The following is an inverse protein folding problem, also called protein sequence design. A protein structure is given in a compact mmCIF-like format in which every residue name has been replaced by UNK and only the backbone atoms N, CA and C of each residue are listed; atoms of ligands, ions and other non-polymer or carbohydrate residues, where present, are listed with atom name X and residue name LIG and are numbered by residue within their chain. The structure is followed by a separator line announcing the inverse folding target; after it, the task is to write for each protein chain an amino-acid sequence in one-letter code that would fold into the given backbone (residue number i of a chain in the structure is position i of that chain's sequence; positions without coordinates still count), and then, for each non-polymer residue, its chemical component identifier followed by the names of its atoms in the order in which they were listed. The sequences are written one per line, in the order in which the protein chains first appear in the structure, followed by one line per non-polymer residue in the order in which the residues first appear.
data_IF_106100499725
#
_entry.id   IF_106100499725
#
_cell.length_a   1.000
_cell.length_b   1.000
_cell.length_c   1.000
_cell.angle_alpha   90.00
_cell.angle_beta   90.00
_cell.angle_gamma   90.00
#
_symmetry.space_group_name_H-M   'P 1'
#
loop_
_entity.id
_entity.type
_entity.pdbx_description
1 polymer ?
#
# COMPACT_ATOMS: atom_id res chain seq x y z
N UNK A 1 -8.52 14.37 21.59
CA UNK A 1 -6.89 13.72 20.53
C UNK A 1 -6.35 14.55 20.34
N UNK A 2 -4.68 14.07 20.23
CA UNK A 2 -4.13 15.06 19.49
C UNK A 2 -4.27 14.64 18.19
N UNK A 3 -4.54 15.80 17.18
CA UNK A 3 -5.01 15.92 15.95
C UNK A 3 -3.68 15.16 15.00
N UNK A 4 -2.73 15.69 15.46
CA UNK A 4 -1.20 15.29 14.42
C UNK A 4 -0.99 13.58 15.02
N UNK A 5 -0.90 13.05 16.13
CA UNK A 5 -1.03 11.84 16.42
C UNK A 5 -1.90 11.12 15.59
N UNK A 6 -3.43 11.14 15.51
CA UNK A 6 -4.67 10.96 14.66
C UNK A 6 -4.03 10.96 13.41
N UNK A 7 -3.73 11.89 12.68
CA UNK A 7 -3.15 12.05 11.22
C UNK A 7 -1.80 11.28 11.28
N UNK A 8 -0.91 11.32 12.02
CA UNK A 8 0.17 9.75 11.67
C UNK A 8 -0.48 8.37 11.61
N UNK A 9 -1.64 8.18 12.13
CA UNK A 9 -1.76 7.13 12.55
C UNK A 9 -3.10 6.47 11.52
N UNK A 10 -3.63 7.72 10.65
CA UNK A 10 -4.25 7.00 9.47
C UNK A 10 -3.89 7.10 8.55
N UNK A 11 -2.20 7.42 8.50
CA UNK A 11 -1.30 7.35 7.35
C UNK A 11 -0.87 5.65 7.53
N UNK A 12 -0.86 4.92 8.76
CA UNK A 12 -0.42 4.09 8.78
C UNK A 12 -1.62 2.95 8.58
N UNK A 13 -2.88 3.42 9.00
CA UNK A 13 -3.93 2.61 8.47
C UNK A 13 -4.32 2.73 7.16
N UNK A 14 -4.16 3.36 6.72
CA UNK A 14 -4.02 3.51 5.05
C UNK A 14 -3.31 2.42 4.53
N UNK A 15 -1.64 2.60 4.47
CA UNK A 15 -0.97 1.92 4.18
C UNK A 15 -1.10 0.87 4.43
N UNK A 16 -1.58 0.25 5.75
CA UNK A 16 -1.96 -1.12 6.27
C UNK A 16 -2.97 -1.85 4.99
N UNK A 17 -3.90 -1.04 4.91
CA UNK A 17 -5.29 -1.26 4.03
C UNK A 17 -4.72 -1.49 2.34
N UNK A 18 -3.96 -0.63 1.92
CA UNK A 18 -3.03 -0.83 0.76
C UNK A 18 -2.11 -2.30 0.52
N UNK A 19 -1.63 -2.20 1.31
CA UNK A 19 -0.62 -3.73 1.23
C UNK A 19 -1.69 -4.73 1.37
N UNK A 20 -2.83 -4.86 2.42
CA UNK A 20 -3.67 -5.91 2.23
C UNK A 20 -4.08 -6.26 1.33
N UNK A 21 -4.58 -4.85 0.27
CA UNK A 21 -5.21 -5.55 -0.76
C UNK A 21 -4.04 -6.07 -1.99
N UNK A 22 -2.43 -5.66 -2.23
CA UNK A 22 -1.67 -5.57 -2.73
C UNK A 22 -1.61 -7.30 -2.68
N UNK A 23 -1.51 -7.49 -1.43
CA UNK A 23 -1.34 -9.05 -0.48
C UNK A 23 -2.05 -10.41 -1.36
N UNK A 24 -3.62 -9.47 -1.46
CA UNK A 24 -4.70 -10.13 -2.26
C UNK A 24 -4.80 -10.22 -3.89
N UNK A 25 -4.34 -9.04 -4.30
CA UNK A 25 -4.16 -8.92 -6.03
C UNK A 25 -2.77 -10.14 -5.91
N UNK A 26 -1.93 -10.47 -5.49
CA UNK A 26 -0.66 -11.36 -5.58
C UNK A 26 -1.46 -12.70 -5.55
N UNK A 27 -2.74 -13.07 -4.43
CA UNK A 27 -2.61 -14.52 -4.34
C UNK A 27 -3.38 -14.52 -5.75
N UNK A 28 -4.44 -13.77 -6.15
CA UNK A 28 -5.42 -13.98 -7.40
C UNK A 28 -4.78 -13.89 -8.68
N UNK A 29 -3.62 -13.12 -8.92
CA UNK A 29 -2.91 -13.34 -9.84
C UNK A 29 -1.82 -14.55 -9.74
N UNK A 30 -1.57 -15.33 -8.51
CA UNK A 30 -0.65 -16.61 -8.62
C UNK A 30 -1.67 -18.22 -9.23
N UNK A 31 -3.48 -17.53 -8.54
CA UNK A 31 -4.25 -18.58 -9.05
C UNK A 31 -4.44 -18.45 -10.73
N UNK A 32 -4.91 -16.94 -11.53
CA UNK A 32 -5.20 -16.73 -12.48
C UNK A 32 -4.00 -17.54 -13.58
N UNK A 33 -2.21 -17.07 -12.99
CA UNK A 33 -1.36 -17.71 -14.18
C UNK A 33 -1.37 -19.69 -13.61
N UNK A 34 -1.79 -20.33 -12.29
CA UNK A 34 -1.79 -21.25 -12.66
C UNK A 34 -2.66 -22.16 -13.43
N UNK A 35 -4.31 -21.18 -13.69
CA UNK A 35 -5.11 -21.30 -14.63
C UNK A 35 -4.46 -20.99 -16.17
N UNK A 36 -3.55 -20.80 -16.43
CA UNK A 36 -3.21 -20.02 -17.51
C UNK A 36 -3.90 -19.27 -17.80
N UNK A 37 -4.65 -18.40 -17.33
CA UNK A 37 -5.40 -16.76 -17.49
C UNK A 37 -4.34 -15.66 -17.86
N UNK A 38 -3.05 -15.80 -18.45
CA UNK A 38 -2.31 -14.58 -18.66
C UNK A 38 -2.73 -12.99 -18.43
N UNK A 39 -3.44 -13.22 -19.27
CA UNK A 39 -3.89 -11.48 -18.98
C UNK A 39 -4.93 -10.95 -18.28
N UNK A 40 -5.04 -11.96 -17.28
CA UNK A 40 -6.18 -11.96 -15.97
C UNK A 40 -5.23 -11.85 -15.18
N UNK A 41 -3.94 -12.82 -14.84
CA UNK A 41 -2.85 -12.35 -13.89
C UNK A 41 -1.86 -11.55 -14.13
N UNK A 42 -2.19 -11.26 -15.46
CA UNK A 42 -0.76 -9.91 -15.29
C UNK A 42 -1.62 -8.50 -14.75
N UNK A 43 -3.37 -8.43 -14.86
CA UNK A 43 -3.72 -7.19 -14.41
C UNK A 43 -3.84 -6.99 -13.14
N UNK A 44 -4.01 -8.43 -12.27
CA UNK A 44 -3.92 -8.42 -10.85
C UNK A 44 -2.26 -8.13 -10.71
N UNK A 45 -1.33 -8.63 -11.08
CA UNK A 45 -0.15 -8.02 -11.05
C UNK A 45 0.90 -7.05 -10.57
N UNK A 46 -0.17 -6.04 -11.88
CA UNK A 46 -0.16 -4.53 -11.90
C UNK A 46 -0.77 -4.22 -10.97
N UNK A 47 -2.08 -4.74 -10.55
CA UNK A 47 -2.94 -3.93 -9.34
C UNK A 47 -2.10 -3.93 -8.21
N UNK A 48 -1.26 -5.16 -7.81
CA UNK A 48 -0.47 -5.57 -6.69
C UNK A 48 0.59 -4.15 -6.70
N UNK A 49 1.30 -4.20 -7.59
CA UNK A 49 2.48 -2.87 -7.32
C UNK A 49 1.38 -1.82 -7.31
N UNK A 50 0.70 -1.37 -7.57
CA UNK A 50 -0.18 -0.16 -7.79
C UNK A 50 -0.15 0.30 -6.40
N UNK A 51 -1.36 -0.52 -5.53
CA UNK A 51 -0.94 -0.64 -4.44
C UNK A 51 -0.17 -0.54 -3.39
N UNK A 52 1.56 -1.33 -3.65
CA UNK A 52 2.28 -1.23 -2.82
C UNK A 52 2.69 0.07 -2.93
N UNK A 53 2.75 1.02 -4.27
CA UNK A 53 3.43 2.26 -4.52
C UNK A 53 2.30 3.36 -3.62
N UNK A 54 1.13 2.86 -3.66
CA UNK A 54 0.22 4.42 -2.40
C UNK A 54 0.45 3.74 -1.53
N UNK A 55 0.41 2.62 -0.53
CA UNK A 55 1.51 1.96 0.58
C UNK A 55 2.83 2.83 0.96
N UNK A 56 3.55 3.17 0.01
CA UNK A 56 4.87 3.85 0.12
C UNK A 56 4.92 5.09 -0.03
N UNK A 57 3.86 5.51 -0.85
CA UNK A 57 3.56 6.88 -0.63
C UNK A 57 2.78 7.39 0.41
N UNK A 58 2.24 6.62 1.35
CA UNK A 58 1.79 6.97 2.81
C UNK A 58 2.86 6.79 3.80
N UNK A 59 3.48 6.16 3.81
CA UNK A 59 5.10 6.09 4.63
C UNK A 59 5.50 6.88 4.26
N UNK A 60 6.22 7.27 3.13
CA UNK A 60 6.99 8.61 2.63
C UNK A 60 6.24 10.04 3.33
N UNK A 61 5.16 10.39 3.09
CA UNK A 61 4.43 11.12 3.76
C UNK A 61 4.51 11.20 5.12
N UNK A 62 4.58 10.31 6.09
CA UNK A 62 4.33 10.20 7.46
C UNK A 62 6.46 10.36 7.93
N UNK A 63 7.04 9.64 6.74
CA UNK A 63 8.51 9.92 6.69
C UNK A 63 8.93 11.60 7.26
N UNK A 64 8.41 12.11 5.85
CA UNK A 64 8.72 13.60 5.87
C UNK A 64 7.91 14.90 7.04
N UNK A 65 6.85 14.16 7.50
CA UNK A 65 6.39 14.59 8.31
C UNK A 65 6.76 14.57 9.63
N UNK A 66 7.44 13.66 10.07
CA UNK A 66 8.18 13.11 11.53
C UNK A 66 9.61 13.68 10.92
N UNK A 67 10.03 14.21 10.30
CA UNK A 67 11.65 14.44 9.62
C UNK A 67 11.29 16.12 10.13
N UNK A 68 9.96 16.78 9.33
CA UNK A 68 9.97 18.53 9.48
C UNK A 68 10.19 18.75 10.97
N UNK A 69 9.05 18.02 12.01
CA UNK A 69 8.96 17.99 13.34
C UNK A 69 10.21 17.56 14.36
N UNK A 70 11.36 16.75 13.90
CA UNK A 70 12.27 16.23 14.49
C UNK A 70 14.23 16.85 14.51
N UNK A 71 13.56 18.28 13.19
CA UNK A 71 14.86 18.85 12.83
C UNK A 71 14.27 20.22 13.75
N UNK A 72 13.29 20.49 14.84
CA UNK A 72 13.32 21.87 15.23
C UNK A 72 14.00 21.64 16.37
#
# INVERSE_FOLDING_TARGET
MNEKLEAAAKLYEEAAKELDLAARHCEVAAQHFRDNLVPRGAAHAWAARGHMLEAETRLDEQAREHSRRSSV
#
